data_IF_654259267576
#
_entry.id   IF_654259267576
#
_cell.length_a   1.000
_cell.length_b   1.000
_cell.length_c   1.000
_cell.angle_alpha   90.00
_cell.angle_beta   90.00
_cell.angle_gamma   90.00
#
_symmetry.space_group_name_H-M   'P 1'
#
loop_
_entity.id
_entity.type
_entity.pdbx_description
1 polymer ?
#
# COMPACT_ATOMS: atom_id res chain seq x y z
N UNK A 1 23.06 -37.29 -8.61
CA UNK A 1 24.13 -36.67 -7.76
C UNK A 1 25.05 -35.53 -8.15
N UNK A 2 24.96 -34.64 -9.25
CA UNK A 2 25.18 -33.38 -9.65
C UNK A 2 24.42 -32.42 -8.51
N UNK A 3 22.70 -32.29 -9.11
CA UNK A 3 21.95 -30.95 -8.11
C UNK A 3 22.10 -31.28 -6.81
N UNK A 4 22.30 -32.99 -6.36
CA UNK A 4 22.67 -32.68 -4.74
C UNK A 4 23.64 -31.70 -3.88
N UNK A 5 24.94 -31.49 -5.17
CA UNK A 5 25.92 -31.16 -4.46
C UNK A 5 25.94 -29.45 -4.47
N UNK A 6 25.45 -29.17 -5.70
CA UNK A 6 25.13 -27.36 -6.25
C UNK A 6 23.90 -27.11 -4.94
N UNK A 7 23.02 -27.56 -4.52
CA UNK A 7 21.92 -27.65 -3.63
C UNK A 7 22.83 -26.99 -1.96
N UNK A 8 23.31 -28.06 -1.88
CA UNK A 8 24.35 -27.59 -0.29
C UNK A 8 25.34 -27.06 -0.56
N UNK A 9 25.68 -26.35 -1.30
CA UNK A 9 26.47 -25.30 -1.58
C UNK A 9 26.32 -24.36 -1.88
N UNK A 10 24.90 -24.12 -2.65
CA UNK A 10 24.17 -22.92 -2.39
C UNK A 10 23.95 -22.23 -1.08
N UNK A 11 22.85 -23.16 0.26
CA UNK A 11 23.14 -23.15 1.40
C UNK A 11 24.02 -23.05 2.32
N UNK A 12 25.07 -23.63 1.97
CA UNK A 12 26.14 -23.23 2.77
C UNK A 12 26.66 -21.69 2.68
N UNK A 13 26.28 -21.43 0.82
CA UNK A 13 26.95 -20.05 0.52
C UNK A 13 26.00 -19.00 1.06
N UNK A 14 24.88 -18.87 1.15
CA UNK A 14 23.71 -18.21 1.48
C UNK A 14 23.53 -17.58 2.75
N UNK A 15 23.46 -16.77 3.47
CA UNK A 15 23.62 -16.38 4.78
C UNK A 15 22.87 -14.76 5.04
N UNK A 16 21.68 -14.91 5.67
CA UNK A 16 20.83 -13.55 6.31
C UNK A 16 21.96 -12.27 6.23
N UNK A 17 23.59 -12.47 6.67
CA UNK A 17 24.31 -11.53 6.93
C UNK A 17 24.90 -10.84 5.50
N UNK A 18 24.49 -12.18 4.46
CA UNK A 18 25.21 -11.16 2.64
C UNK A 18 24.21 -10.66 2.39
N UNK A 19 22.68 -11.21 2.20
CA UNK A 19 21.46 -10.66 2.02
C UNK A 19 21.63 -9.43 2.69
N UNK A 20 21.32 -9.09 3.96
CA UNK A 20 21.17 -7.56 5.03
C UNK A 20 22.41 -6.83 4.19
N UNK A 21 23.84 -7.12 3.49
CA UNK A 21 24.98 -6.16 2.98
C UNK A 21 24.51 -5.71 1.83
N UNK A 22 23.82 -6.98 1.05
CA UNK A 22 23.60 -6.79 -0.21
C UNK A 22 22.66 -5.48 -0.48
N UNK A 23 21.54 -5.34 0.37
CA UNK A 23 20.12 -4.89 0.75
C UNK A 23 20.73 -3.52 1.25
N UNK A 24 21.24 -3.08 1.94
CA UNK A 24 22.06 -2.28 2.67
C UNK A 24 23.17 -1.46 1.44
N UNK A 25 23.56 -2.04 1.23
CA UNK A 25 24.33 -1.46 0.00
C UNK A 25 23.76 -0.95 -1.35
N UNK A 26 22.32 -1.41 -1.43
CA UNK A 26 21.62 -1.13 -2.41
C UNK A 26 20.68 0.22 -2.05
N UNK A 27 20.31 0.40 -0.62
CA UNK A 27 19.65 1.59 0.09
C UNK A 27 20.35 2.79 0.18
N UNK A 28 21.66 2.20 0.63
CA UNK A 28 22.65 3.54 1.02
C UNK A 28 23.16 3.98 -0.37
N UNK A 29 23.12 3.36 -1.50
CA UNK A 29 23.59 3.76 -2.73
C UNK A 29 25.11 3.76 -2.88
N UNK A 30 25.72 2.92 -1.69
CA UNK A 30 27.30 2.45 -2.16
C UNK A 30 27.75 1.94 -0.73
N UNK A 31 29.00 1.41 -1.56
CA UNK A 31 29.82 0.63 -0.39
C UNK A 31 30.12 0.81 1.45
N UNK A 32 30.51 1.77 0.87
CA UNK A 32 31.16 2.80 2.14
C UNK A 32 29.76 3.43 3.12
N UNK A 33 28.89 3.71 2.92
CA UNK A 33 27.47 4.08 3.20
C UNK A 33 26.90 2.95 3.84
N UNK A 34 26.84 1.76 3.12
CA UNK A 34 26.65 0.63 3.55
C UNK A 34 27.73 -0.06 5.25
N UNK A 35 28.92 -0.01 4.75
CA UNK A 35 29.58 -0.43 6.24
C UNK A 35 29.50 0.71 7.38
N UNK A 36 29.20 2.03 7.04
CA UNK A 36 28.80 2.59 8.78
C UNK A 36 27.42 2.24 8.82
N UNK A 37 26.70 2.05 8.34
CA UNK A 37 25.77 1.97 8.41
C UNK A 37 25.01 0.20 9.09
N UNK A 38 25.73 -0.65 9.09
CA UNK A 38 26.18 -2.22 9.31
C UNK A 38 26.99 -2.38 10.37
N UNK A 39 27.99 -1.12 10.88
CA UNK A 39 29.09 -1.38 11.61
C UNK A 39 29.94 -2.24 11.02
N UNK A 40 30.96 -2.35 9.76
CA UNK A 40 31.18 -3.29 9.45
C UNK A 40 32.44 -2.15 8.46
N UNK A 41 33.62 -3.04 8.11
CA UNK A 41 34.86 -2.43 7.21
C UNK A 41 33.66 -2.21 6.37
N UNK A 42 34.72 -1.68 4.94
CA UNK A 42 34.11 -1.44 3.54
C UNK A 42 34.36 -2.54 2.78
N UNK A 43 35.62 -3.05 3.31
CA UNK A 43 36.35 -4.48 2.08
C UNK A 43 35.62 -5.80 2.68
N UNK A 44 34.89 -5.99 4.02
CA UNK A 44 34.05 -6.73 4.38
C UNK A 44 32.88 -6.74 3.90
N UNK A 45 32.02 -5.53 3.89
CA UNK A 45 30.89 -5.72 2.72
C UNK A 45 31.03 -5.97 1.26
N UNK A 46 32.44 -5.43 0.83
CA UNK A 46 32.78 -5.81 -0.92
C UNK A 46 32.86 -7.14 -0.91
N UNK A 47 33.83 -7.80 0.12
CA UNK A 47 33.60 -9.08 0.34
C UNK A 47 32.43 -10.35 -0.05
N UNK A 48 31.66 -9.94 0.85
CA UNK A 48 30.10 -10.38 0.98
C UNK A 48 29.12 -9.95 -0.22
N UNK A 49 29.32 -8.76 -1.39
CA UNK A 49 28.94 -8.72 -2.18
C UNK A 49 29.88 -9.72 -3.46
N UNK A 50 30.53 -9.79 -3.31
CA UNK A 50 31.36 -10.35 -4.62
C UNK A 50 31.28 -11.93 -4.13
N UNK A 51 31.17 -12.83 -2.77
CA UNK A 51 30.65 -13.97 -2.50
C UNK A 51 29.42 -14.28 -2.84
N UNK A 52 28.33 -13.12 -2.78
CA UNK A 52 27.01 -13.69 -2.96
C UNK A 52 27.08 -13.31 -4.79
N UNK A 53 27.65 -12.73 -5.04
CA UNK A 53 27.94 -12.88 -6.81
C UNK A 53 28.41 -13.92 -7.46
N UNK A 54 29.26 -14.29 -6.85
CA UNK A 54 29.97 -15.91 -7.31
C UNK A 54 28.87 -16.84 -7.31
N UNK A 55 28.35 -16.92 -5.92
CA UNK A 55 27.33 -17.60 -5.41
C UNK A 55 25.97 -17.99 -6.65
N UNK A 56 25.51 -16.89 -6.93
CA UNK A 56 23.97 -16.73 -7.74
C UNK A 56 24.78 -16.68 -9.29
N UNK A 57 26.10 -17.11 -9.49
CA UNK A 57 26.69 -16.46 -10.98
C UNK A 57 26.16 -15.34 -11.69
N UNK A 58 26.01 -14.60 -11.61
CA UNK A 58 25.41 -13.33 -11.55
C UNK A 58 26.16 -12.37 -11.15
N UNK A 59 26.00 -10.97 -11.62
CA UNK A 59 26.82 -9.53 -11.21
C UNK A 59 25.00 -8.92 -10.80
N UNK A 60 25.11 -8.54 -9.58
CA UNK A 60 23.96 -8.03 -8.87
C UNK A 60 24.21 -6.21 -8.66
N UNK A 61 25.01 -5.97 -8.83
CA UNK A 61 25.65 -4.14 -8.92
C UNK A 61 26.67 -4.02 -10.04
N UNK A 62 26.07 -2.45 -10.57
CA UNK A 62 26.64 -1.96 -11.39
C UNK A 62 27.22 -0.76 -10.45
N UNK A 63 28.54 -0.14 -10.82
CA UNK A 63 28.76 1.95 -10.77
C UNK A 63 28.56 2.36 -11.71
N UNK A 64 27.56 3.31 -11.43
CA UNK A 64 27.11 4.58 -12.37
C UNK A 64 27.08 5.80 -12.15
N UNK A 65 27.74 6.68 -12.73
CA UNK A 65 27.68 8.03 -12.12
C UNK A 65 27.73 8.04 -10.75
N UNK A 66 28.81 7.28 -9.78
CA UNK A 66 29.00 7.46 -9.08
C UNK A 66 28.38 6.98 -7.83
N UNK A 67 27.28 6.07 -8.54
CA UNK A 67 26.33 5.79 -7.54
C UNK A 67 26.42 3.72 -7.42
N UNK A 68 25.78 3.28 -6.84
CA UNK A 68 25.69 1.87 -6.85
C UNK A 68 24.53 1.32 -7.47
N UNK A 69 24.18 0.94 -8.90
CA UNK A 69 22.70 0.59 -9.06
C UNK A 69 22.77 -0.89 -9.44
N UNK A 70 21.80 -1.60 -8.84
CA UNK A 70 20.96 -2.77 -9.23
C UNK A 70 20.96 -3.23 -10.97
N UNK A 71 21.93 -4.56 -11.06
CA UNK A 71 21.26 -5.30 -12.48
C UNK A 71 19.59 -5.37 -12.26
N UNK A 72 19.18 -6.22 -13.58
CA UNK A 72 18.46 -7.33 -13.70
C UNK A 72 18.04 -8.06 -12.22
N UNK A 73 19.30 -8.69 -12.68
CA UNK A 73 19.06 -9.86 -11.47
C UNK A 73 19.48 -9.83 -9.72
N UNK A 74 19.89 -8.15 -9.93
CA UNK A 74 20.06 -7.27 -8.51
C UNK A 74 18.87 -7.02 -8.02
N UNK A 75 17.58 -6.65 -8.94
CA UNK A 75 16.68 -6.16 -8.55
C UNK A 75 15.75 -7.19 -7.82
N UNK A 76 15.69 -8.36 -8.67
CA UNK A 76 15.14 -9.50 -8.45
C UNK A 76 15.75 -10.20 -7.03
N UNK A 77 16.74 -10.33 -6.54
CA UNK A 77 17.61 -10.50 -5.49
C UNK A 77 17.26 -9.60 -4.70
N UNK A 78 16.94 -8.30 -4.50
CA UNK A 78 16.66 -7.55 -3.85
C UNK A 78 14.89 -7.31 -3.09
N UNK A 79 14.19 -7.91 -4.14
CA UNK A 79 12.79 -8.00 -3.63
C UNK A 79 12.77 -9.15 -2.66
N UNK A 80 13.36 -10.54 -3.43
CA UNK A 80 13.37 -12.08 -2.46
C UNK A 80 14.46 -11.66 -1.47
N UNK A 81 15.07 -10.72 -1.33
CA UNK A 81 15.93 -10.72 0.55
C UNK A 81 15.44 -10.04 1.03
N UNK A 82 14.80 -8.87 0.73
CA UNK A 82 13.78 -7.78 1.39
C UNK A 82 13.17 -8.68 2.02
N UNK A 83 12.15 -9.74 1.36
CA UNK A 83 11.16 -10.32 2.17
C UNK A 83 11.74 -11.19 2.77
N UNK A 84 12.56 -11.89 2.84
CA UNK A 84 13.18 -13.29 3.62
C UNK A 84 14.04 -12.05 5.09
N UNK A 85 14.42 -11.39 4.59
CA UNK A 85 14.67 -10.02 6.15
C UNK A 85 13.38 -9.99 6.88
N UNK A 86 12.50 -9.97 6.21
CA UNK A 86 11.28 -8.99 7.08
C UNK A 86 10.88 -10.30 7.71
N UNK A 87 11.01 -11.26 7.11
CA UNK A 87 10.17 -12.35 7.61
C UNK A 87 11.27 -13.44 8.57
N UNK A 88 12.39 -12.70 8.70
CA UNK A 88 13.14 -13.01 9.55
C UNK A 88 12.89 -12.27 11.04
N UNK A 89 12.17 -11.29 10.60
CA UNK A 89 12.59 -10.39 11.82
C UNK A 89 11.06 -10.20 12.81
N UNK A 90 9.91 -10.82 11.63
CA UNK A 90 8.29 -11.41 12.21
C UNK A 90 8.67 -12.27 12.71
N UNK A 91 9.63 -13.52 12.42
CA UNK A 91 9.61 -14.57 13.26
C UNK A 91 10.78 -13.70 14.43
N UNK A 92 11.44 -13.18 14.77
CA UNK A 92 11.94 -12.82 16.19
C UNK A 92 11.12 -12.36 17.17
N UNK A 93 10.02 -11.81 16.50
CA UNK A 93 9.06 -10.94 17.06
C UNK A 93 7.92 -11.76 17.57
N UNK A 94 7.93 -12.65 16.62
CA UNK A 94 6.49 -13.62 17.58
C UNK A 94 7.59 -14.58 18.68
N UNK A 95 8.42 -14.67 18.40
CA UNK A 95 8.98 -15.67 19.03
C UNK A 95 9.16 -14.92 21.09
N UNK A 96 9.55 -13.74 20.55
CA UNK A 96 9.66 -12.87 21.67
C UNK A 96 8.38 -12.65 22.24
N UNK A 97 6.97 -12.49 21.60
CA UNK A 97 6.31 -12.63 22.06
C UNK A 97 5.45 -13.16 22.69
N UNK A 98 6.12 -14.59 22.45
CA UNK A 98 5.19 -15.51 23.24
C UNK A 98 6.00 -15.89 24.95
N UNK A 99 7.13 -15.42 25.24
CA UNK A 99 7.71 -14.89 26.72
C UNK A 99 7.25 -13.46 27.25
N UNK A 100 6.79 -12.21 26.58
CA UNK A 100 6.62 -11.51 26.60
C UNK A 100 4.71 -11.22 27.27
N UNK A 101 4.09 -12.12 26.79
CA UNK A 101 2.60 -12.29 27.02
C UNK A 101 2.16 -11.41 25.87
N UNK A 102 2.45 -11.13 24.61
CA UNK A 102 1.83 -10.09 23.94
C UNK A 102 1.61 -11.23 22.58
N UNK A 103 0.67 -10.43 21.84
CA UNK A 103 -0.32 -11.49 21.00
C UNK A 103 0.17 -11.34 19.63
N UNK A 104 1.42 -10.24 19.23
CA UNK A 104 2.13 -10.24 18.37
C UNK A 104 2.07 -8.88 17.65
N UNK A 105 2.52 -8.34 16.05
CA UNK A 105 2.53 -7.35 15.21
C UNK A 105 1.33 -7.67 14.10
N UNK A 106 0.72 -6.92 14.11
CA UNK A 106 0.00 -6.73 12.58
C UNK A 106 0.11 -5.67 12.04
N UNK A 107 0.58 -5.45 10.99
CA UNK A 107 0.90 -4.23 10.34
C UNK A 107 0.16 -4.20 8.79
N UNK A 108 -0.50 -3.56 8.82
CA UNK A 108 -1.91 -3.52 7.39
C UNK A 108 -1.34 -2.32 6.61
N UNK A 109 -1.73 -2.25 5.15
CA UNK A 109 -1.46 -1.11 4.55
C UNK A 109 -3.45 -0.96 3.82
N UNK A 110 -3.38 0.07 4.12
CA UNK A 110 -4.90 0.11 4.00
C UNK A 110 -5.12 1.36 3.02
N UNK A 111 -5.86 1.20 1.92
CA UNK A 111 -5.72 2.14 0.74
C UNK A 111 -6.35 3.64 1.34
N UNK A 112 -6.07 4.89 0.61
CA UNK A 112 -6.12 6.26 0.72
C UNK A 112 -7.43 6.31 1.11
N UNK A 113 -8.43 5.57 0.08
CA UNK A 113 -10.03 5.92 0.13
C UNK A 113 -10.20 5.44 0.95
N UNK A 114 -10.09 4.52 2.16
CA UNK A 114 -10.81 4.29 3.61
C UNK A 114 -10.00 5.25 4.64
N UNK A 115 -9.02 6.29 4.28
CA UNK A 115 -8.55 7.42 5.39
C UNK A 115 -10.03 8.37 6.19
N UNK A 116 -11.14 7.12 6.21
CA UNK A 116 -12.12 7.76 6.58
C UNK A 116 -12.86 7.95 7.91
N UNK A 117 -13.30 8.53 8.99
CA UNK A 117 -14.03 8.10 10.41
C UNK A 117 -14.17 6.72 10.41
N UNK A 118 -15.89 5.72 9.60
CA UNK A 118 -16.24 4.77 9.78
C UNK A 118 -15.08 3.46 9.55
N UNK A 119 -13.91 3.75 8.68
CA UNK A 119 -12.59 2.36 8.91
C UNK A 119 -11.94 2.34 10.16
N UNK A 120 -11.90 3.72 10.94
CA UNK A 120 -11.39 2.98 12.20
C UNK A 120 -12.70 2.80 13.40
N UNK A 121 -13.50 3.30 13.30
CA UNK A 121 -14.57 2.74 14.05
C UNK A 121 -15.48 1.39 14.07
N UNK A 122 -15.60 1.09 12.77
CA UNK A 122 -16.13 -0.16 12.17
C UNK A 122 -15.07 -1.22 12.29
N UNK A 123 -13.70 -0.78 11.99
CA UNK A 123 -12.37 -1.84 11.69
C UNK A 123 -11.33 -2.02 12.93
N UNK A 124 -11.10 -0.83 12.99
CA UNK A 124 -9.86 -0.98 13.47
C UNK A 124 -10.09 -0.88 15.34
N UNK A 125 -11.26 -0.13 15.78
CA UNK A 125 -11.76 -0.12 17.09
C UNK A 125 -11.86 -1.40 17.82
N UNK A 126 -12.75 -2.28 16.77
CA UNK A 126 -13.72 -3.27 17.44
C UNK A 126 -12.54 -4.35 17.43
N UNK A 127 -11.84 -4.30 16.50
CA UNK A 127 -10.56 -5.03 16.59
C UNK A 127 -9.42 -4.74 17.61
N UNK A 128 -8.87 -3.87 17.77
CA UNK A 128 -7.97 -3.65 18.95
C UNK A 128 -8.90 -3.86 20.27
N UNK A 129 -10.19 -3.53 20.36
CA UNK A 129 -10.39 -3.68 21.68
C UNK A 129 -10.96 -5.48 21.70
N UNK A 130 -10.91 -6.46 20.88
CA UNK A 130 -10.69 -7.64 21.18
C UNK A 130 -9.46 -8.57 21.18
N UNK A 131 -8.42 -7.79 20.85
CA UNK A 131 -7.23 -8.00 20.47
C UNK A 131 -5.75 -6.91 21.34
N UNK A 132 -6.20 -6.34 22.53
CA UNK A 132 -5.39 -5.29 23.02
C UNK A 132 -3.98 -5.66 23.53
N UNK A 133 -3.48 -6.47 23.23
CA UNK A 133 -1.92 -7.53 23.40
C UNK A 133 -1.26 -7.14 21.89
N UNK A 134 -2.17 -7.16 20.68
CA UNK A 134 -1.32 -6.79 19.49
C UNK A 134 -1.33 -5.67 19.21
N UNK A 135 0.01 -5.62 18.69
CA UNK A 135 0.55 -4.03 18.13
C UNK A 135 -0.16 -3.72 16.26
N UNK A 136 -0.95 -2.73 16.62
CA UNK A 136 -1.51 -2.62 15.07
C UNK A 136 -0.93 -1.35 14.48
N UNK A 137 -0.11 -1.75 13.56
CA UNK A 137 0.34 -0.68 12.50
C UNK A 137 -0.62 -0.44 11.64
N UNK A 138 -0.94 1.09 11.34
CA UNK A 138 -1.31 1.03 9.45
C UNK A 138 -0.80 1.95 8.79
N UNK A 139 -0.74 1.69 7.40
CA UNK A 139 -0.36 2.69 6.23
C UNK A 139 -1.25 3.02 5.67
N UNK A 140 -1.41 4.50 5.21
CA UNK A 140 -2.67 4.32 4.15
C UNK A 140 -1.85 4.87 2.80
N UNK A 141 -2.13 4.81 1.57
CA UNK A 141 -1.21 5.17 0.91
C UNK A 141 -1.93 4.43 -0.21
N UNK A 142 -1.74 4.37 -2.08
CA UNK A 142 -2.20 4.19 -2.72
C UNK A 142 -1.87 2.31 -3.33
N UNK A 143 -2.59 2.14 -3.89
CA UNK A 143 -2.70 0.49 -4.07
C UNK A 143 -1.70 -0.58 -4.94
N UNK A 144 -1.24 0.74 -5.35
CA UNK A 144 0.19 0.06 -6.05
C UNK A 144 1.27 -0.24 -5.24
N UNK A 145 1.81 0.91 -4.44
CA UNK A 145 3.00 0.97 -3.47
C UNK A 145 2.24 -0.15 -2.51
N UNK A 146 0.99 -0.10 -2.09
CA UNK A 146 0.94 -0.96 -1.05
C UNK A 146 1.02 -2.38 -1.46
N UNK A 147 -0.02 -2.86 -2.52
CA UNK A 147 -0.01 -4.28 -3.15
C UNK A 147 2.00 -4.86 -2.95
N UNK A 148 3.03 -3.72 -3.34
CA UNK A 148 4.51 -4.14 -3.64
C UNK A 148 4.83 -4.41 -2.05
N UNK A 149 4.14 -3.32 -1.05
CA UNK A 149 4.65 -3.68 -0.47
C UNK A 149 4.64 -4.83 1.37
N UNK A 150 3.38 -5.26 0.25
CA UNK A 150 2.84 -6.65 0.85
C UNK A 150 3.90 -8.22 0.65
N UNK A 151 4.39 -8.05 -0.95
CA UNK A 151 5.16 -8.43 -2.04
C UNK A 151 6.40 -8.33 -0.82
N UNK A 152 6.73 -7.52 -0.75
CA UNK A 152 8.48 -7.22 0.10
C UNK A 152 8.10 -7.32 1.28
N UNK A 153 6.95 -8.25 1.91
CA UNK A 153 7.23 -8.32 3.50
C UNK A 153 7.24 -7.04 4.13
N UNK A 154 7.07 -6.33 4.38
CA UNK A 154 7.38 -4.58 4.65
C UNK A 154 5.67 -4.61 5.50
N UNK A 155 4.67 -5.16 5.31
CA UNK A 155 3.32 -5.47 5.60
C UNK A 155 2.64 -6.80 5.25
N UNK A 156 1.86 -6.95 6.22
CA UNK A 156 1.52 -8.53 6.43
C UNK A 156 0.22 -8.93 5.24
N UNK A 157 -0.53 -7.78 5.23
CA UNK A 157 -1.50 -7.41 4.24
C UNK A 157 -2.04 -6.05 3.67
N UNK A 158 -2.78 -6.37 2.66
CA UNK A 158 -3.47 -4.64 2.30
C UNK A 158 -4.73 -4.93 1.48
N UNK A 159 -5.65 -3.51 2.37
CA UNK A 159 -6.91 -3.44 1.57
C UNK A 159 -6.95 -2.31 0.94
N UNK A 160 -7.21 -2.33 -0.26
CA UNK A 160 -7.01 -1.81 -1.54
C UNK A 160 -8.07 -2.31 -2.45
N UNK A 161 -7.84 -1.52 -4.10
CA UNK A 161 -8.77 -1.34 -5.17
C UNK A 161 -7.84 -2.03 -6.00
N UNK A 162 -8.97 -3.24 -6.60
CA UNK A 162 -8.00 -4.07 -8.00
C UNK A 162 -7.87 -3.29 -9.04
N UNK A 163 -6.69 -2.74 -9.03
CA UNK A 163 -5.90 -1.95 -10.34
C UNK A 163 -4.57 -1.83 -10.02
N UNK A 164 -4.01 -2.75 -11.27
CA UNK A 164 -2.69 -2.57 -11.58
C UNK A 164 -1.80 -3.39 -10.35
N UNK A 165 -2.54 -4.53 -9.68
CA UNK A 165 -1.59 -5.61 -8.38
C UNK A 165 -0.50 -5.94 -9.42
N UNK A 166 0.56 -6.04 -8.27
CA UNK A 166 1.49 -6.21 -9.59
C UNK A 166 1.45 -8.48 -9.27
N UNK A 167 2.10 -9.08 -10.15
CA UNK A 167 2.00 -10.37 -9.84
C UNK A 167 2.75 -10.60 -8.80
N UNK A 168 2.43 -12.21 -7.98
CA UNK A 168 3.17 -12.88 -6.86
C UNK A 168 2.20 -12.55 -5.98
N UNK A 169 0.91 -11.29 -5.71
CA UNK A 169 0.26 -11.15 -4.80
C UNK A 169 -0.97 -12.22 -5.15
N UNK A 170 -1.94 -12.30 -4.22
CA UNK A 170 -3.15 -13.28 -4.17
C UNK A 170 -4.13 -12.26 -3.69
N UNK A 171 -5.11 -11.67 -4.56
CA UNK A 171 -6.02 -10.99 -4.43
C UNK A 171 -7.71 -11.25 -3.82
N UNK A 172 -8.35 -11.12 -2.97
CA UNK A 172 -9.74 -11.37 -2.51
C UNK A 172 -10.66 -10.66 -2.54
N UNK A 173 -11.57 -10.42 -3.69
CA UNK A 173 -11.95 -9.46 -4.14
C UNK A 173 -13.28 -9.73 -2.48
N UNK A 174 -13.58 -8.03 -1.51
CA UNK A 174 -14.37 -8.01 -0.67
C UNK A 174 -16.03 -7.19 -1.14
N UNK A 175 -15.69 -5.96 -1.83
CA UNK A 175 -16.86 -4.92 -2.53
C UNK A 175 -16.74 -4.29 -3.39
N UNK A 176 -17.75 -3.44 -4.02
CA UNK A 176 -17.62 -2.44 -4.66
C UNK A 176 -17.92 -0.82 -3.94
N UNK A 177 -17.18 0.17 -4.10
CA UNK A 177 -17.42 1.16 -3.83
C UNK A 177 -18.04 1.96 -4.86
N UNK A 178 -18.80 2.71 -4.76
CA UNK A 178 -19.65 3.97 -5.88
C UNK A 178 -18.26 4.87 -5.83
N UNK A 179 -17.95 5.79 -7.11
CA UNK A 179 -16.99 7.05 -7.26
C UNK A 179 -18.03 7.91 -7.03
N UNK A 180 -18.46 8.40 -6.44
CA UNK A 180 -19.22 9.68 -6.13
C UNK A 180 -18.23 11.37 -6.19
N UNK A 181 -18.42 11.98 -6.48
CA UNK A 181 -18.34 13.77 -6.69
C UNK A 181 -19.50 14.31 -5.54
N UNK A 182 -18.51 14.97 -4.63
CA UNK A 182 -19.14 15.67 -3.44
C UNK A 182 -19.04 16.82 -3.78
N UNK A 183 -19.68 17.67 -2.86
CA UNK A 183 -19.25 19.48 -2.28
C UNK A 183 -19.91 19.75 -0.92
N UNK A 184 -19.56 20.33 -0.64
CA UNK A 184 -19.87 21.27 0.76
C UNK A 184 -21.87 21.36 0.89
N UNK A 185 -22.71 21.29 1.98
CA UNK A 185 -23.88 20.92 1.92
C UNK A 185 -24.53 22.52 1.61
N UNK A 186 -23.84 23.76 1.60
CA UNK A 186 -23.92 25.08 1.44
C UNK A 186 -23.62 25.53 -0.25
N UNK A 187 -23.00 24.31 -0.78
CA UNK A 187 -22.65 25.15 -2.02
C UNK A 187 -23.56 25.12 -3.58
N UNK A 188 -24.08 25.71 -4.22
CA UNK A 188 -24.80 25.94 -5.55
C UNK A 188 -25.49 24.62 -5.56
N UNK A 189 -24.23 23.93 -6.30
CA UNK A 189 -24.81 22.57 -7.07
C UNK A 189 -25.14 21.68 -5.66
N UNK A 190 -25.73 21.76 -4.57
CA UNK A 190 -25.64 20.49 -3.25
C UNK A 190 -27.53 20.88 -3.54
N UNK A 191 -28.06 21.65 -4.25
CA UNK A 191 -29.60 21.34 -4.20
C UNK A 191 -30.07 21.15 -5.42
N UNK A 192 -28.93 20.55 -6.66
CA UNK A 192 -29.80 20.51 -7.89
C UNK A 192 -30.24 19.16 -8.02
N UNK A 193 -30.99 19.00 -8.91
CA UNK A 193 -31.40 17.48 -9.14
C UNK A 193 -30.86 16.93 -9.79
N UNK A 194 -30.05 17.46 -11.20
CA UNK A 194 -28.81 17.04 -11.99
C UNK A 194 -27.76 17.83 -11.57
N UNK A 195 -26.71 17.64 -12.15
CA UNK A 195 -24.85 18.28 -12.29
C UNK A 195 -25.01 17.76 -13.30
N UNK A 196 -24.47 18.93 -14.49
CA UNK A 196 -23.59 18.49 -15.82
C UNK A 196 -22.22 18.86 -15.72
N UNK A 197 -21.61 17.87 -16.77
CA UNK A 197 -19.86 17.96 -16.46
C UNK A 197 -19.42 19.58 -16.58
N UNK A 198 -20.33 20.42 -17.38
CA UNK A 198 -20.05 21.76 -17.48
C UNK A 198 -20.03 22.68 -15.55
N UNK A 199 -20.75 22.34 -15.13
CA UNK A 199 -21.54 22.87 -13.59
C UNK A 199 -19.74 22.43 -12.82
N UNK A 200 -19.58 21.03 -12.60
CA UNK A 200 -18.62 20.75 -11.97
C UNK A 200 -17.02 21.03 -12.32
N UNK A 201 -16.98 21.30 -14.18
CA UNK A 201 -15.91 22.44 -14.61
C UNK A 201 -15.91 23.69 -14.07
N UNK A 202 -17.01 24.17 -13.91
CA UNK A 202 -17.09 26.02 -13.17
C UNK A 202 -16.85 25.95 -11.58
N UNK A 203 -17.42 25.02 -10.85
CA UNK A 203 -16.72 24.76 -9.48
C UNK A 203 -16.03 24.64 -9.91
N UNK A 204 -14.90 23.50 -9.77
CA UNK A 204 -13.37 23.23 -9.91
C UNK A 204 -13.37 21.90 -9.07
N UNK A 205 -12.54 21.00 -9.30
CA UNK A 205 -12.19 19.58 -8.71
C UNK A 205 -11.09 19.98 -7.93
N UNK A 206 -11.27 18.97 -6.80
CA UNK A 206 -10.33 19.17 -5.37
C UNK A 206 -9.31 17.78 -5.72
N UNK A 207 -7.98 17.11 -6.15
CA UNK A 207 -7.98 15.84 -6.42
C UNK A 207 -6.35 15.44 -5.87
N UNK A 208 -6.30 14.62 -5.94
CA UNK A 208 -4.83 14.12 -5.62
C UNK A 208 -4.13 14.70 -6.22
N UNK A 209 -2.91 14.67 -5.69
CA UNK A 209 -1.20 15.01 -6.93
C UNK A 209 -1.64 14.61 -8.18
N UNK A 210 -1.65 15.19 -9.68
CA UNK A 210 -1.72 14.53 -10.95
C UNK A 210 -0.24 13.64 -11.15
N UNK A 211 0.87 13.76 -10.60
CA UNK A 211 1.69 13.49 -10.96
C UNK A 211 1.65 11.85 -10.02
N UNK A 212 0.60 11.69 -9.14
CA UNK A 212 0.39 10.29 -8.43
C UNK A 212 0.19 8.82 -9.77
N UNK A 213 0.35 8.39 -9.21
CA UNK A 213 0.64 6.91 -9.96
C UNK A 213 -1.19 6.00 -10.49
N UNK A 214 -1.67 6.50 -9.65
CA UNK A 214 -3.04 6.27 -9.62
C UNK A 214 -4.37 7.39 -10.16
N UNK A 215 -3.72 8.64 -10.75
CA UNK A 215 -4.36 9.42 -11.73
C UNK A 215 -4.28 8.66 -12.70
N UNK A 216 -4.10 8.07 -13.60
CA UNK A 216 -4.90 7.59 -14.61
C UNK A 216 -5.61 6.79 -14.76
N UNK A 217 -6.13 6.18 -13.47
CA UNK A 217 -7.05 5.98 -13.64
C UNK A 217 -8.65 6.50 -12.57
N UNK A 218 -7.81 7.72 -11.40
CA UNK A 218 -8.78 8.60 -11.39
C UNK A 218 -9.46 8.94 -12.75
N UNK A 219 -8.50 9.43 -13.37
CA UNK A 219 -8.81 10.44 -14.75
C UNK A 219 -10.38 9.58 -15.61
N UNK A 220 -9.80 8.09 -15.44
CA UNK A 220 -10.77 7.22 -16.34
C UNK A 220 -12.19 7.33 -15.54
N UNK A 221 -12.14 7.16 -14.30
CA UNK A 221 -13.44 7.18 -13.45
C UNK A 221 -13.87 8.33 -13.77
N UNK A 222 -13.61 9.67 -13.91
CA UNK A 222 -13.86 10.74 -14.08
C UNK A 222 -14.72 11.02 -15.65
N UNK A 223 -13.97 10.16 -16.57
CA UNK A 223 -14.13 9.85 -17.86
C UNK A 223 -15.67 9.11 -17.80
N UNK A 224 -15.36 8.08 -17.36
CA UNK A 224 -16.91 6.96 -17.12
C UNK A 224 -17.90 7.91 -16.33
N UNK A 225 -17.56 9.05 -15.92
CA UNK A 225 -18.62 9.88 -14.65
C UNK A 225 -19.48 11.11 -15.83
N UNK A 226 -18.57 10.65 -17.02
CA UNK A 226 -19.13 11.93 -18.09
C UNK A 226 -18.10 13.14 -18.22
N UNK A 227 -17.04 13.07 -17.28
CA UNK A 227 -16.25 14.16 -16.68
C UNK A 227 -15.09 14.59 -17.83
N UNK A 228 -15.29 14.90 -19.35
CA UNK A 228 -14.20 14.60 -20.11
C UNK A 228 -13.35 16.18 -20.15
N UNK A 229 -13.77 16.96 -19.26
CA UNK A 229 -12.67 18.05 -19.11
C UNK A 229 -13.23 18.54 -17.74
N UNK A 230 -12.15 18.67 -16.97
CA UNK A 230 -12.34 19.32 -15.19
C UNK A 230 -11.25 20.54 -15.79
N UNK A 231 -11.04 21.59 -14.54
CA UNK A 231 -10.61 22.29 -14.09
C UNK A 231 -9.99 21.96 -12.63
N UNK A 232 -8.84 21.53 -12.15
CA UNK A 232 -7.90 21.59 -11.13
C UNK A 232 -7.84 22.69 -10.30
N UNK A 233 -8.57 23.19 -8.94
CA UNK A 233 -8.32 24.32 -8.20
C UNK A 233 -7.40 23.88 -7.20
N UNK A 234 -7.12 22.91 -6.79
CA UNK A 234 -6.09 22.54 -5.78
C UNK A 234 -6.37 21.12 -5.57
N UNK A 235 -4.43 20.91 -5.30
CA UNK A 235 -4.28 19.17 -5.47
C UNK A 235 -3.64 19.52 -3.75
N UNK A 236 -4.38 18.43 -2.97
CA UNK A 236 -4.45 17.71 -1.81
C UNK A 236 -3.62 16.29 -1.79
N UNK A 237 -2.69 15.85 -1.14
CA UNK A 237 -2.37 14.71 -0.33
C UNK A 237 -3.50 14.29 0.81
N UNK A 238 -3.82 13.39 1.10
CA UNK A 238 -4.93 12.71 1.82
C UNK A 238 -5.87 12.87 1.61
N UNK A 239 -7.33 12.16 2.05
CA UNK A 239 -8.65 12.32 1.45
C UNK A 239 -8.83 12.94 2.67
N UNK A 240 -8.88 13.08 3.68
CA UNK A 240 -8.94 14.04 5.03
C UNK A 240 -8.97 15.59 4.60
N UNK A 241 -7.41 15.84 4.37
CA UNK A 241 -7.68 17.11 4.04
C UNK A 241 -8.39 17.82 2.91
N UNK A 242 -8.53 16.59 2.02
CA UNK A 242 -9.47 16.85 0.27
C UNK A 242 -11.13 17.02 1.09
N UNK A 243 -11.14 16.27 1.80
CA UNK A 243 -12.80 16.50 2.74
C UNK A 243 -12.90 17.84 3.32
N UNK A 244 -11.63 18.07 4.11
CA UNK A 244 -12.30 19.60 4.88
C UNK A 244 -11.85 20.76 3.82
N UNK A 245 -11.45 20.72 3.22
CA UNK A 245 -11.09 21.49 1.60
C UNK A 245 -12.33 21.60 1.03
N UNK A 246 -13.68 20.66 0.74
CA UNK A 246 -14.61 20.26 -0.09
C UNK A 246 -15.66 21.04 0.98
N UNK A 247 -15.52 20.53 2.40
CA UNK A 247 -16.18 21.34 3.47
C UNK A 247 -16.18 22.96 3.78
N UNK A 248 -15.23 23.58 3.37
CA UNK A 248 -14.51 24.66 3.39
C UNK A 248 -15.29 25.09 2.25
N UNK A 249 -15.89 24.54 0.96
CA UNK A 249 -16.43 25.15 -0.30
C UNK A 249 -15.18 25.33 -1.16
N UNK A 250 -13.86 25.00 -1.34
CA UNK A 250 -13.65 25.36 -2.21
C UNK A 250 -13.51 24.59 -3.34
N UNK A 251 -14.21 23.63 -3.83
CA UNK A 251 -14.71 22.77 -5.04
C UNK A 251 -15.45 21.50 -4.82
N UNK A 252 -15.56 20.67 -5.33
CA UNK A 252 -16.11 18.95 -5.99
C UNK A 252 -14.81 18.16 -5.93
N UNK A 253 -15.01 17.45 -4.95
CA UNK A 253 -14.07 15.71 -5.08
C UNK A 253 -14.65 15.05 -5.25
N UNK A 254 -14.03 14.12 -5.66
CA UNK A 254 -14.60 12.50 -5.92
C UNK A 254 -13.56 11.48 -4.67
N UNK A 255 -14.67 11.23 -4.70
CA UNK A 255 -14.71 10.15 -3.34
C UNK A 255 -14.89 8.77 -3.94
N UNK A 256 -14.27 7.33 -3.06
CA UNK A 256 -14.91 6.59 -2.90
C UNK A 256 -15.77 6.32 -1.16
N UNK A 257 -17.44 5.87 -1.87
CA UNK A 257 -17.45 5.26 -0.88
C UNK A 257 -18.14 3.52 -0.34
N UNK A 258 -17.54 3.47 0.25
CA UNK A 258 -17.68 1.73 0.04
C UNK A 258 -19.09 1.64 1.37
N UNK A 259 -19.97 0.87 1.28
CA UNK A 259 -21.22 0.49 1.62
C UNK A 259 -21.41 0.98 3.12
N UNK A 260 -20.42 0.11 4.33
CA UNK A 260 -20.14 0.83 5.68
C UNK A 260 -20.07 2.35 5.71
N UNK A 261 -19.90 3.24 4.50
CA UNK A 261 -19.03 4.39 5.05
C UNK A 261 -20.32 5.72 4.48
N UNK A 262 -21.49 5.45 3.59
CA UNK A 262 -22.48 6.28 2.71
C UNK A 262 -22.98 7.02 3.89
N UNK A 263 -23.50 6.50 4.97
CA UNK A 263 -24.63 7.36 6.24
C UNK A 263 -23.09 8.46 6.59
N UNK A 264 -22.02 8.66 6.85
CA UNK A 264 -20.91 9.12 7.52
C UNK A 264 -20.39 10.50 6.80
N UNK A 265 -20.13 9.84 5.36
CA UNK A 265 -20.21 10.54 4.61
C UNK A 265 -20.93 11.54 4.04
N UNK A 266 -22.29 11.14 3.88
CA UNK A 266 -23.42 11.97 3.21
C UNK A 266 -23.58 13.07 4.87
N UNK A 267 -23.20 13.13 6.15
CA UNK A 267 -23.32 13.33 6.99
C UNK A 267 -22.76 15.32 6.55
N UNK A 268 -21.84 14.79 6.11
CA UNK A 268 -21.01 16.27 6.05
C UNK A 268 -20.44 16.50 4.76
N UNK A 269 -21.05 16.21 3.58
CA UNK A 269 -21.18 16.29 2.17
C UNK A 269 -21.90 16.11 1.50
N UNK A 270 -22.56 16.70 0.49
CA UNK A 270 -23.20 16.15 -0.41
C UNK A 270 -23.31 15.48 -1.70
N UNK A 271 -23.74 14.49 -1.91
CA UNK A 271 -23.21 13.68 -3.40
C UNK A 271 -23.86 14.49 -4.61
N UNK A 272 -22.96 14.72 -5.49
CA UNK A 272 -24.05 15.33 -6.77
C UNK A 272 -24.53 14.11 -7.54
N UNK A 273 -25.42 14.57 -7.94
CA UNK A 273 -26.31 13.41 -9.22
C UNK A 273 -26.00 14.17 -10.67
N UNK A 274 -25.12 13.23 -11.05
CA UNK A 274 -24.33 13.08 -12.44
C UNK A 274 -25.72 12.27 -13.52
N UNK A 275 -25.77 12.98 -14.50
CA UNK A 275 -26.73 11.72 -15.72
C UNK A 275 -26.40 10.69 -15.94
N UNK A 276 -25.23 10.21 -15.45
CA UNK A 276 -24.38 8.93 -15.35
C UNK A 276 -24.73 8.12 -13.84
N UNK A 277 -24.82 6.84 -13.77
CA UNK A 277 -24.46 6.26 -12.94
C UNK A 277 -22.58 6.30 -12.28
N UNK A 278 -22.72 6.66 -10.67
CA UNK A 278 -21.47 6.83 -10.21
C UNK A 278 -20.29 5.41 -11.53
N UNK A 279 -19.20 5.59 -11.52
CA UNK A 279 -18.49 3.86 -11.63
C UNK A 279 -18.10 3.51 -10.31
N UNK A 280 -17.66 2.38 -10.85
CA UNK A 280 -17.71 1.44 -9.34
C UNK A 280 -16.33 0.69 -9.58
N UNK A 281 -15.73 0.94 -8.18
CA UNK A 281 -14.20 0.19 -8.79
C UNK A 281 -14.25 -1.03 -7.03
N UNK A 282 -13.96 -2.08 -7.30
CA UNK A 282 -13.75 -3.23 -6.94
C UNK A 282 -12.61 -3.07 -5.75
N UNK A 283 -12.93 -3.45 -4.51
CA UNK A 283 -12.03 -3.03 -3.35
C UNK A 283 -11.74 -4.64 -2.45
N UNK A 284 -10.82 -5.27 -2.16
CA UNK A 284 -10.26 -6.10 -1.46
C UNK A 284 -8.80 -5.79 -0.87
N UNK A 285 -8.54 -7.90 -0.34
CA UNK A 285 -7.28 -8.24 0.04
C UNK A 285 -6.55 -8.21 -0.68
N UNK A 286 -5.11 -7.97 -0.42
CA UNK A 286 -3.97 -8.28 -0.70
C UNK A 286 -3.09 -8.98 -0.01
N UNK A 287 -2.83 -9.99 -0.16
CA UNK A 287 -1.68 -11.00 0.70
C UNK A 287 -1.05 -11.76 -0.25
N UNK A 288 0.19 -11.95 0.06
CA UNK A 288 1.50 -12.73 -0.37
C UNK A 288 0.78 -14.22 -0.62
N UNK A 289 1.08 -14.87 -2.10
CA UNK A 289 1.15 -15.96 -1.87
C UNK A 289 1.68 -17.48 -0.86
N UNK A 290 1.08 -17.82 0.22
CA UNK A 290 1.35 -18.82 1.23
C UNK A 290 2.02 -18.03 2.11
N UNK A 291 1.20 -17.40 2.83
CA UNK A 291 1.71 -16.42 4.33
C UNK A 291 1.33 -17.33 5.13
N UNK A 292 2.61 -16.81 6.01
CA UNK A 292 2.53 -17.21 7.35
C UNK A 292 1.73 -16.43 8.01
N UNK A 293 0.48 -17.08 8.20
CA UNK A 293 -0.80 -15.86 8.71
C UNK A 293 -0.79 -16.23 10.17
N UNK A 294 -0.30 -15.28 11.16
CA UNK A 294 -0.90 -15.52 12.34
C UNK A 294 -2.43 -15.04 12.57
N UNK A 295 -2.87 -15.94 14.14
CA UNK A 295 -4.11 -15.78 14.11
C UNK A 295 -4.56 -14.13 14.21
N UNK A 296 -3.86 -13.54 14.76
CA UNK A 296 -4.27 -12.02 14.60
C UNK A 296 -4.63 -11.09 13.16
N UNK A 297 -3.56 -12.07 12.12
CA UNK A 297 -3.77 -11.54 10.39
C UNK A 297 -5.24 -12.27 10.50
N UNK A 298 -5.43 -13.40 10.73
CA UNK A 298 -6.45 -13.97 9.99
C UNK A 298 -8.64 -13.81 11.02
N UNK A 299 -8.16 -13.10 12.23
CA UNK A 299 -9.50 -12.48 13.05
C UNK A 299 -9.62 -11.06 12.31
N UNK A 300 -8.17 -10.06 12.22
CA UNK A 300 -8.10 -8.76 10.65
C UNK A 300 -9.16 -9.27 9.53
N UNK A 301 -8.62 -10.10 8.95
CA UNK A 301 -9.20 -10.53 7.87
C UNK A 301 -10.97 -11.09 7.92
N UNK A 302 -11.04 -11.54 8.83
CA UNK A 302 -12.23 -11.90 8.55
C UNK A 302 -13.36 -10.90 9.93
N UNK A 303 -12.71 -10.02 10.38
CA UNK A 303 -13.37 -8.86 10.95
C UNK A 303 -13.39 -7.91 9.35
N UNK A 304 -12.69 -7.73 8.43
CA UNK A 304 -12.90 -6.87 7.28
C UNK A 304 -13.86 -7.50 6.44
N UNK A 305 -14.22 -8.79 6.48
CA UNK A 305 -14.58 -9.93 5.61
C UNK A 305 -16.90 -9.25 6.11
N UNK A 306 -16.69 -9.49 7.16
CA UNK A 306 -17.68 -8.90 7.91
C UNK A 306 -18.25 -7.62 7.83
N UNK A 307 -17.30 -6.61 7.68
CA UNK A 307 -17.96 -4.85 7.40
C UNK A 307 -17.77 -4.56 6.24
N UNK A 308 -17.43 -5.48 4.96
CA UNK A 308 -17.67 -5.25 3.58
C UNK A 308 -19.26 -6.01 3.11
N UNK A 309 -19.39 -6.95 4.24
CA UNK A 309 -21.28 -7.01 3.85
C UNK A 309 -22.40 -6.32 4.06
N UNK A 310 -21.89 -5.79 4.91
CA UNK A 310 -23.06 -5.07 5.78
C UNK A 310 -23.04 -3.51 4.86
#
# INVERSE_FOLDING_TARGET
MTESIEHADLYAGLSLLRLRVFVAVSDHGGYSAAAAALDLAQPTVSFHIKALERLLGAKLLLYRQRRVQLTAAGEELYRVATAMLHDVERMRAAVRSIDAGSAGQLRLGASIAFELPPFFEQVLAPFCAVHPAVQLSVRFGQSVPLSQAVLDGQIDLAYVQSWRLPPGVDYEPLHHADFVLMVAPQHPLASRRSVTADDVYAAGLITAPLESQEWPHYAELLRRAGLWRYRVVLEINGVQARLAATQAGLGVMGVFVPPYAQQSVSARLRPLRLDRPPPRAEFGLVTRQQPIVSQAVADFIDRLRQVART
#
